data_IF_764762942426
#
_entry.id   IF_764762942426
#
_cell.length_a   1.000
_cell.length_b   1.000
_cell.length_c   1.000
_cell.angle_alpha   90.00
_cell.angle_beta   90.00
_cell.angle_gamma   90.00
#
_symmetry.space_group_name_H-M   'P 1'
#
loop_
_entity.id
_entity.type
_entity.pdbx_description
1 polymer ?
#
# COMPACT_ATOMS: atom_id res chain seq x y z
N UNK A 1 -13.25 12.75 25.40
CA UNK A 1 -13.30 13.79 24.11
C UNK A 1 -13.45 13.18 23.04
N UNK A 2 -12.90 12.13 23.00
CA UNK A 2 -13.32 10.60 21.94
C UNK A 2 -14.49 10.40 22.24
N UNK A 3 -14.93 10.28 23.45
CA UNK A 3 -17.10 10.27 23.24
C UNK A 3 -17.58 10.91 22.73
N UNK A 4 -17.08 12.17 22.54
CA UNK A 4 -17.97 13.31 21.82
C UNK A 4 -17.79 13.42 20.60
N UNK A 5 -16.48 12.96 20.06
CA UNK A 5 -16.31 12.67 18.60
C UNK A 5 -17.26 11.59 17.96
N UNK A 6 -17.16 10.24 18.72
CA UNK A 6 -18.04 9.41 18.56
C UNK A 6 -19.34 9.78 18.18
N UNK A 7 -20.22 10.55 19.05
CA UNK A 7 -21.43 10.66 19.53
C UNK A 7 -22.09 11.47 18.04
N UNK A 8 -20.78 12.64 17.68
CA UNK A 8 -21.24 13.62 16.60
C UNK A 8 -21.19 13.01 15.47
N UNK A 9 -20.18 11.84 15.29
CA UNK A 9 -20.31 11.14 14.02
C UNK A 9 -21.67 9.92 13.82
N UNK A 10 -22.21 9.80 15.23
CA UNK A 10 -23.37 8.79 14.99
C UNK A 10 -24.78 9.67 14.74
N UNK A 11 -24.56 10.99 15.07
CA UNK A 11 -25.81 12.06 15.12
C UNK A 11 -25.70 12.66 13.56
N UNK A 12 -24.77 12.00 12.58
CA UNK A 12 -24.51 12.59 11.53
C UNK A 12 -23.91 13.93 11.46
N UNK A 13 -23.84 14.32 12.60
CA UNK A 13 -23.36 16.18 12.27
C UNK A 13 -21.93 16.74 11.90
N UNK A 14 -21.82 16.36 10.53
CA UNK A 14 -20.58 16.85 10.11
C UNK A 14 -19.90 17.90 10.11
N UNK A 15 -20.25 19.03 10.63
CA UNK A 15 -20.27 20.41 10.64
C UNK A 15 -19.36 20.53 12.11
N UNK A 16 -20.24 19.87 12.89
CA UNK A 16 -19.62 19.73 14.52
C UNK A 16 -18.32 18.93 14.76
N UNK A 17 -18.41 18.47 13.75
CA UNK A 17 -17.25 16.66 13.81
C UNK A 17 -15.92 17.64 12.93
N UNK A 18 -16.02 18.09 12.32
CA UNK A 18 -15.04 18.58 11.83
C UNK A 18 -14.14 19.63 12.75
N UNK A 19 -15.30 20.43 12.90
CA UNK A 19 -14.57 21.76 13.83
C UNK A 19 -13.98 20.97 15.31
N UNK A 20 -14.73 19.86 16.39
CA UNK A 20 -14.25 19.20 17.42
C UNK A 20 -12.74 19.02 16.91
N UNK A 21 -12.26 18.49 15.33
CA UNK A 21 -11.27 17.78 14.95
C UNK A 21 -10.42 18.74 14.72
N UNK A 22 -10.82 19.95 14.55
CA UNK A 22 -9.63 21.63 13.76
C UNK A 22 -9.25 21.78 15.33
N UNK A 23 -9.58 21.45 16.24
CA UNK A 23 -9.55 21.82 17.76
C UNK A 23 -8.20 20.92 18.48
N UNK A 24 -7.99 19.63 17.36
CA UNK A 24 -6.94 18.83 18.19
C UNK A 24 -5.79 18.62 17.23
N UNK A 25 -5.00 18.64 17.72
CA UNK A 25 -3.13 18.10 17.16
C UNK A 25 -3.78 16.96 16.61
N UNK A 26 -2.77 16.44 15.47
CA UNK A 26 -2.59 15.63 14.88
C UNK A 26 -2.17 14.48 16.24
N UNK A 27 -1.24 14.86 17.11
CA UNK A 27 -0.67 13.60 17.68
C UNK A 27 -1.35 13.84 19.31
N UNK A 28 -2.62 14.09 19.18
CA UNK A 28 -3.66 14.14 20.21
C UNK A 28 -4.70 12.98 19.97
N UNK A 29 -5.22 13.11 18.36
CA UNK A 29 -6.03 12.08 17.83
C UNK A 29 -5.28 10.60 18.12
N UNK A 30 -3.91 10.70 17.71
CA UNK A 30 -3.24 9.05 17.52
C UNK A 30 -3.16 9.17 19.28
N UNK A 31 -2.78 9.26 20.20
CA UNK A 31 -2.83 9.40 21.53
C UNK A 31 -4.12 8.86 22.33
N UNK A 32 -5.47 9.13 21.29
CA UNK A 32 -6.63 8.52 21.76
C UNK A 32 -7.10 7.60 20.91
N UNK A 33 -7.09 7.05 19.55
CA UNK A 33 -6.22 6.21 18.88
C UNK A 33 -5.77 4.59 19.75
N UNK A 34 -4.33 4.94 20.39
CA UNK A 34 -3.70 4.38 21.06
C UNK A 34 -4.40 3.78 21.97
N UNK A 35 -4.99 4.72 23.27
CA UNK A 35 -5.88 4.29 24.70
C UNK A 35 -7.04 3.45 24.20
N UNK A 36 -7.32 3.20 22.98
CA UNK A 36 -8.47 3.08 22.67
C UNK A 36 -8.13 1.17 22.65
N UNK A 37 -7.37 1.34 21.48
CA UNK A 37 -6.62 0.06 20.51
C UNK A 37 -5.90 -0.73 22.00
N UNK A 38 -5.21 0.04 22.63
CA UNK A 38 -4.10 -0.99 23.37
C UNK A 38 -4.09 -1.00 24.72
N UNK A 39 -4.99 0.35 25.34
CA UNK A 39 -5.46 0.47 26.82
C UNK A 39 -7.01 -0.07 27.20
N UNK A 40 -7.35 -0.62 25.98
CA UNK A 40 -8.81 -0.88 26.58
C UNK A 40 -9.85 0.15 26.85
N UNK A 41 -9.74 1.36 26.65
CA UNK A 41 -10.70 2.02 26.73
C UNK A 41 -11.70 2.36 25.68
N UNK A 42 -12.13 1.36 24.99
CA UNK A 42 -13.25 1.01 24.09
C UNK A 42 -12.84 0.49 22.90
N UNK A 43 -13.74 0.30 21.61
CA UNK A 43 -13.37 -0.01 20.27
C UNK A 43 -13.16 1.34 19.68
N UNK A 44 -11.78 0.50 18.97
CA UNK A 44 -11.10 2.19 18.49
C UNK A 44 -12.02 2.62 16.74
N UNK A 45 -12.59 1.02 16.40
CA UNK A 45 -13.38 1.51 14.97
C UNK A 45 -14.09 2.26 14.86
N UNK A 46 -14.88 2.78 16.13
CA UNK A 46 -15.94 3.35 16.10
C UNK A 46 -15.34 5.20 16.06
N UNK A 47 -14.26 5.23 16.89
CA UNK A 47 -13.20 5.92 16.86
C UNK A 47 -12.80 6.59 15.34
N UNK A 48 -11.90 5.86 14.72
CA UNK A 48 -11.88 5.72 13.34
C UNK A 48 -12.20 6.05 12.40
N UNK A 49 -14.18 5.76 12.21
CA UNK A 49 -15.09 5.93 11.43
C UNK A 49 -15.11 7.58 11.78
N UNK A 50 -15.48 8.12 12.90
CA UNK A 50 -15.43 9.57 13.45
C UNK A 50 -14.25 10.62 12.74
N UNK A 51 -13.09 9.64 13.09
CA UNK A 51 -12.00 10.73 12.53
C UNK A 51 -11.83 10.92 11.19
N UNK A 52 -12.40 9.28 9.69
CA UNK A 52 -12.28 9.68 8.94
C UNK A 52 -13.30 10.47 8.25
N UNK A 53 -14.39 10.58 8.84
CA UNK A 53 -15.35 11.39 8.39
C UNK A 53 -16.13 12.45 8.59
N UNK A 54 -14.77 12.71 9.62
CA UNK A 54 -14.90 14.19 9.82
C UNK A 54 -13.13 15.22 9.58
N UNK A 55 -12.93 14.19 8.51
CA UNK A 55 -11.19 14.59 7.65
C UNK A 55 -11.46 13.92 6.63
N UNK A 56 -12.52 15.04 5.58
CA UNK A 56 -12.85 14.85 4.21
C UNK A 56 -11.26 15.33 3.48
N UNK A 57 -11.33 14.39 2.13
CA UNK A 57 -9.88 14.26 1.30
C UNK A 57 -10.09 15.41 0.28
N UNK A 58 -10.95 15.88 0.48
CA UNK A 58 -11.27 17.55 -0.68
C UNK A 58 -10.16 18.09 0.26
N UNK A 59 -9.78 18.45 1.38
CA UNK A 59 -9.10 19.11 2.28
C UNK A 59 -7.82 18.73 2.73
N UNK A 60 -6.70 19.41 1.86
CA UNK A 60 -5.14 19.22 2.64
C UNK A 60 -5.42 19.00 4.36
N UNK A 61 -5.53 19.61 5.20
CA UNK A 61 -5.76 19.39 6.56
C UNK A 61 -6.38 17.87 6.98
N UNK A 62 -7.77 17.37 6.17
CA UNK A 62 -8.55 16.41 6.37
C UNK A 62 -7.37 15.12 6.03
N UNK A 63 -7.05 15.42 4.79
CA UNK A 63 -6.13 14.51 3.91
C UNK A 63 -4.71 14.41 4.83
N UNK A 64 -3.86 15.20 5.07
CA UNK A 64 -3.19 15.27 6.41
C UNK A 64 -3.14 14.37 7.47
N UNK A 65 -4.27 14.36 7.94
CA UNK A 65 -4.82 13.44 9.18
C UNK A 65 -5.30 12.16 8.81
N UNK A 66 -5.82 12.15 7.99
CA UNK A 66 -5.86 10.84 7.57
C UNK A 66 -4.70 10.06 7.21
N UNK A 67 -4.01 10.56 6.30
CA UNK A 67 -2.39 9.87 6.27
C UNK A 67 -2.08 9.60 7.85
N UNK A 68 -1.89 10.85 8.29
CA UNK A 68 -1.35 10.67 9.79
C UNK A 68 -1.64 9.73 10.35
N UNK A 69 -2.91 9.40 10.78
CA UNK A 69 -3.61 8.20 11.32
C UNK A 69 -3.61 7.04 10.91
N UNK A 70 -3.77 6.64 9.81
CA UNK A 70 -3.20 5.34 8.81
C UNK A 70 -2.24 4.74 9.13
N UNK A 71 -0.87 6.16 9.35
CA UNK A 71 0.56 5.28 9.07
C UNK A 71 0.50 5.09 10.78
N UNK A 72 -0.12 5.58 12.00
CA UNK A 72 0.04 5.57 13.15
C UNK A 72 -0.95 4.15 13.21
N UNK A 73 -1.92 3.68 12.59
CA UNK A 73 -2.50 2.68 12.90
C UNK A 73 -1.75 1.46 12.23
N UNK A 74 -0.93 1.52 11.00
CA UNK A 74 -0.14 0.72 10.86
C UNK A 74 0.94 0.42 12.22
N UNK A 75 1.21 1.49 12.52
CA UNK A 75 2.11 1.03 13.79
C UNK A 75 1.97 0.48 14.76
N UNK A 76 0.67 0.81 15.24
CA UNK A 76 0.13 -0.19 16.28
C UNK A 76 -0.61 -1.17 15.86
N UNK A 77 -0.80 -1.71 14.49
CA UNK A 77 -0.70 -3.26 14.13
C UNK A 77 0.06 -3.66 14.19
N UNK A 78 1.79 -3.13 14.37
CA UNK A 78 3.24 -4.13 13.91
C UNK A 78 3.54 -4.04 15.27
N UNK A 79 3.61 -2.89 16.18
CA UNK A 79 4.26 -2.58 17.35
C UNK A 79 3.41 -2.82 18.97
N UNK A 80 2.03 -3.33 18.55
CA UNK A 80 1.22 -2.88 19.45
C UNK A 80 0.66 -4.05 20.07
N UNK A 81 0.53 -4.45 21.15
CA UNK A 81 -0.28 -5.54 22.32
C UNK A 81 -1.38 -5.28 22.12
N UNK A 82 -1.88 -5.63 20.54
CA UNK A 82 -3.28 -5.53 20.43
C UNK A 82 -4.05 -7.28 20.90
N UNK A 83 -5.36 -7.42 20.87
CA UNK A 83 -5.81 -8.23 20.66
C UNK A 83 -5.97 -8.92 19.13
N UNK A 84 -6.19 -10.09 18.75
CA UNK A 84 -6.16 -10.36 17.44
C UNK A 84 -7.58 -10.30 16.86
N UNK A 85 -8.65 -10.02 17.39
CA UNK A 85 -10.04 -9.38 17.43
C UNK A 85 -10.32 -7.98 16.74
N UNK A 86 -9.15 -7.18 17.90
CA UNK A 86 -9.49 -5.72 17.46
C UNK A 86 -8.33 -5.69 16.22
N UNK A 87 -7.02 -5.81 16.11
CA UNK A 87 -6.30 -6.18 15.31
C UNK A 87 -7.18 -5.74 13.63
N UNK A 88 -8.33 -7.14 13.69
CA UNK A 88 -8.80 -7.74 12.01
C UNK A 88 -9.47 -6.54 12.16
N UNK A 89 -10.26 -5.77 13.03
CA UNK A 89 -11.18 -5.17 13.05
C UNK A 89 -11.15 -4.08 12.41
N UNK A 90 -9.76 -3.45 13.17
CA UNK A 90 -8.86 -2.20 12.13
C UNK A 90 -8.54 -2.54 11.02
N UNK A 91 -8.01 -3.54 10.60
CA UNK A 91 -7.62 -4.19 9.29
C UNK A 91 -8.84 -3.70 8.80
N UNK A 92 -9.80 -4.30 8.73
CA UNK A 92 -11.05 -4.24 7.98
C UNK A 92 -11.64 -3.14 7.43
N UNK A 93 -11.54 -2.02 9.21
CA UNK A 93 -11.88 -0.91 8.39
C UNK A 93 -10.87 0.14 7.51
N UNK A 94 -9.33 -0.19 7.82
CA UNK A 94 -8.25 0.92 6.76
C UNK A 94 -7.96 0.51 5.27
N UNK A 95 -8.78 -1.00 5.22
CA UNK A 95 -9.03 -1.43 3.77
C UNK A 95 -10.47 -0.71 3.18
N UNK A 96 -11.27 -0.96 3.92
CA UNK A 96 -12.49 -0.13 3.16
C UNK A 96 -11.97 1.31 2.96
N UNK A 97 -11.16 2.07 3.98
CA UNK A 97 -10.72 3.46 3.28
C UNK A 97 -9.84 3.75 2.43
N UNK A 98 -8.98 2.55 1.62
CA UNK A 98 -8.06 2.85 1.15
C UNK A 98 -8.49 3.63 -0.27
N UNK A 99 -9.74 3.15 -0.60
CA UNK A 99 -10.23 3.23 -2.01
C UNK A 99 -10.93 4.52 -2.13
N UNK A 100 -10.64 5.16 -1.39
CA UNK A 100 -11.27 6.77 -0.68
C UNK A 100 -9.72 7.85 -1.21
N UNK A 101 -9.14 7.26 -1.23
CA UNK A 101 -7.54 8.02 -1.28
C UNK A 101 -6.82 8.21 -2.54
N UNK A 102 -6.15 9.42 -2.72
CA UNK A 102 -5.83 9.59 -3.89
C UNK A 102 -4.85 9.33 -4.23
N UNK A 103 -4.11 8.95 -5.47
CA UNK A 103 -3.35 7.94 -6.00
C UNK A 103 -1.70 8.33 -5.39
N UNK A 104 -1.67 9.57 -5.00
CA UNK A 104 -0.41 9.98 -4.58
C UNK A 104 -0.68 9.69 -3.29
N UNK A 105 -1.24 9.81 -2.09
CA UNK A 105 -1.38 9.36 -1.01
C UNK A 105 -1.56 7.87 -0.73
N UNK A 106 -1.43 7.34 -1.85
CA UNK A 106 -1.53 5.55 -1.84
C UNK A 106 -0.17 5.23 -2.49
N UNK A 107 0.67 5.82 -3.38
CA UNK A 107 2.12 5.91 -3.53
C UNK A 107 2.78 5.72 -1.84
N UNK A 108 2.51 7.05 -1.51
CA UNK A 108 3.01 7.71 -0.05
C UNK A 108 2.72 6.51 0.94
N UNK A 109 1.85 5.82 0.71
CA UNK A 109 1.46 4.80 1.67
C UNK A 109 2.37 3.34 1.50
N UNK A 110 2.66 2.90 0.05
CA UNK A 110 3.51 2.30 -0.45
C UNK A 110 4.45 2.19 -0.09
N UNK A 111 5.05 3.66 0.19
CA UNK A 111 6.81 3.70 0.58
C UNK A 111 6.63 3.30 2.12
N UNK A 112 5.74 3.49 3.07
CA UNK A 112 5.96 3.06 4.61
C UNK A 112 6.17 1.37 4.43
N UNK A 113 5.21 0.57 3.78
CA UNK A 113 5.41 -0.76 3.72
C UNK A 113 6.63 -0.88 3.50
N UNK A 114 7.01 -0.45 2.39
CA UNK A 114 7.89 -0.91 1.54
C UNK A 114 9.37 -0.75 2.51
N UNK A 115 9.42 0.18 3.07
CA UNK A 115 10.67 0.69 4.17
C UNK A 115 10.20 0.14 5.21
N UNK A 116 9.15 -0.54 5.64
CA UNK A 116 9.12 -1.04 7.36
C UNK A 116 9.70 -2.95 6.43
N UNK A 117 8.94 -3.57 5.70
CA UNK A 117 9.76 -4.54 5.09
C UNK A 117 11.55 -4.46 4.93
N UNK A 118 12.01 -3.10 4.51
CA UNK A 118 13.52 -2.96 4.25
C UNK A 118 14.20 -3.63 5.76
N UNK A 119 13.88 -2.62 6.50
CA UNK A 119 13.90 -2.39 7.89
C UNK A 119 13.69 -3.73 8.76
N UNK A 120 12.78 -4.23 8.14
CA UNK A 120 12.48 -5.86 8.81
C UNK A 120 11.40 -5.41 10.28
N UNK A 121 10.67 -3.98 10.16
CA UNK A 121 9.99 -3.70 11.50
C UNK A 121 8.86 -4.39 11.10
N UNK A 122 8.20 -5.71 10.39
CA UNK A 122 6.85 -5.64 10.49
C UNK A 122 6.69 -7.33 11.52
N UNK A 123 6.70 -7.15 12.89
CA UNK A 123 6.89 -7.95 13.63
C UNK A 123 5.25 -9.31 13.47
N UNK A 124 4.29 -8.08 13.25
CA UNK A 124 2.92 -8.91 13.56
C UNK A 124 1.86 -9.14 12.20
N UNK A 125 2.76 -9.20 11.33
CA UNK A 125 2.17 -9.23 10.04
C UNK A 125 0.83 -9.05 9.23
N UNK A 126 0.18 -8.42 10.76
CA UNK A 126 -1.49 -7.76 10.11
C UNK A 126 -1.43 -6.42 9.53
N UNK A 127 -0.45 -5.85 9.74
CA UNK A 127 -0.23 -4.65 9.03
C UNK A 127 -0.24 -5.07 7.59
N UNK A 128 0.33 -6.21 6.84
CA UNK A 128 0.88 -6.53 5.63
C UNK A 128 -0.61 -7.53 4.71
N UNK A 129 -2.20 -7.34 5.81
CA UNK A 129 -2.70 -7.62 5.16
C UNK A 129 -3.56 -6.32 3.91
N UNK A 130 -3.01 -5.23 4.79
CA UNK A 130 -3.10 -3.76 3.69
C UNK A 130 -2.21 -4.02 2.65
N UNK A 131 -1.19 -4.62 2.31
CA UNK A 131 -0.27 -3.42 1.83
C UNK A 131 -0.71 -3.97 0.38
N UNK A 132 -1.19 -5.33 -0.08
CA UNK A 132 -1.68 -5.63 -2.03
C UNK A 132 -3.19 -4.90 -1.96
N UNK A 133 -4.03 -4.27 -1.52
CA UNK A 133 -4.53 -3.38 -1.40
C UNK A 133 -4.67 -1.86 -1.60
N UNK A 134 -3.35 -1.70 -0.78
CA UNK A 134 -2.56 -0.10 -1.20
C UNK A 134 -1.32 -0.11 -3.02
N UNK A 135 -1.27 -1.08 -2.96
CA UNK A 135 -0.99 -1.66 -4.37
C UNK A 135 -1.57 -1.11 -5.76
N UNK A 136 -2.86 -2.73 -5.49
CA UNK A 136 -4.03 -2.53 -5.98
C UNK A 136 -4.35 -0.95 -6.81
N UNK A 137 -4.87 -0.56 -5.09
CA UNK A 137 -5.08 0.96 -5.38
C UNK A 137 -4.02 2.08 -6.18
N UNK A 138 -2.98 1.23 -6.18
CA UNK A 138 -1.78 2.46 -6.19
C UNK A 138 -1.90 2.47 -7.85
N UNK A 139 -1.67 1.27 -8.45
CA UNK A 139 -1.93 0.59 -9.63
C UNK A 139 -3.14 0.86 -10.90
N UNK A 140 -4.11 0.90 -9.98
CA UNK A 140 -5.74 1.77 -10.49
C UNK A 140 -5.33 3.25 -11.01
N UNK A 141 -4.33 3.30 -10.36
CA UNK A 141 -4.46 5.55 -10.02
C UNK A 141 -3.42 5.47 -11.67
N UNK A 142 -3.56 6.06 -13.09
CA UNK A 142 -2.44 6.24 -14.02
C UNK A 142 -1.63 7.04 -13.69
N UNK A 143 -1.26 7.59 -12.64
CA UNK A 143 0.34 8.41 -12.71
C UNK A 143 0.56 8.45 -11.21
N UNK A 144 1.77 7.23 -11.33
CA UNK A 144 2.93 7.89 -9.88
C UNK A 144 4.24 7.90 -10.82
N UNK A 145 4.73 9.59 -10.65
CA UNK A 145 5.86 10.08 -11.33
C UNK A 145 6.88 9.41 -10.09
N UNK A 146 6.95 8.11 -10.98
CA UNK A 146 8.59 7.46 -10.58
C UNK A 146 9.85 7.47 -10.54
N UNK A 147 10.33 9.05 -9.58
CA UNK A 147 11.45 9.55 -9.87
C UNK A 147 12.20 8.79 -8.09
N UNK A 148 13.32 8.24 -8.37
CA UNK A 148 14.16 7.89 -7.16
C UNK A 148 14.50 6.11 -7.23
N UNK A 149 15.93 6.11 -7.01
CA UNK A 149 17.05 4.92 -7.14
C UNK A 149 16.68 3.97 -6.60
N UNK A 150 15.29 3.64 -5.81
CA UNK A 150 15.10 2.66 -4.64
C UNK A 150 14.31 1.34 -5.54
N UNK A 151 14.31 1.21 -6.99
CA UNK A 151 13.42 0.65 -7.73
C UNK A 151 14.16 -0.88 -7.69
N UNK A 152 15.33 -1.17 -7.23
CA UNK A 152 15.91 -2.98 -7.12
C UNK A 152 14.93 -3.58 -5.96
N UNK A 153 14.74 -2.93 -4.76
CA UNK A 153 14.17 -4.04 -3.74
C UNK A 153 12.53 -4.28 -3.53
N UNK A 154 11.95 -3.03 -4.49
CA UNK A 154 10.67 -2.63 -4.59
C UNK A 154 9.95 -4.09 -5.43
N UNK A 155 10.76 -4.08 -6.83
CA UNK A 155 10.01 -5.31 -7.47
C UNK A 155 10.68 -6.67 -6.96
N UNK A 156 11.35 -7.00 -6.14
CA UNK A 156 11.69 -8.32 -5.78
C UNK A 156 10.68 -8.69 -4.51
N UNK A 157 10.54 -7.45 -3.71
CA UNK A 157 9.34 -7.59 -2.19
C UNK A 157 8.02 -7.63 -3.37
N UNK A 158 7.59 -7.11 -4.46
CA UNK A 158 6.59 -6.96 -5.03
C UNK A 158 6.44 -8.51 -5.84
N UNK A 159 7.29 -8.94 -6.50
CA UNK A 159 7.19 -10.48 -6.91
C UNK A 159 6.94 -11.35 -5.98
N UNK A 160 7.33 -11.14 -4.44
CA UNK A 160 7.31 -12.42 -3.60
C UNK A 160 6.33 -12.12 -2.86
N UNK A 161 5.50 -11.66 -2.76
CA UNK A 161 4.61 -11.03 -2.56
C UNK A 161 3.04 -11.01 -3.21
N UNK A 162 2.81 -10.71 -4.84
CA UNK A 162 2.30 -11.10 -4.99
C UNK A 162 1.94 -12.86 -5.43
N UNK A 163 3.02 -13.42 -4.68
CA UNK A 163 2.98 -15.33 -4.64
C UNK A 163 1.76 -15.33 -4.07
N UNK A 164 1.50 -15.10 -2.63
CA UNK A 164 0.92 -15.52 -1.44
C UNK A 164 -0.54 -14.43 -1.56
N UNK A 165 -0.64 -13.86 -1.83
CA UNK A 165 -2.43 -12.66 -2.18
C UNK A 165 -3.20 -13.00 -2.76
N UNK A 166 -4.72 -13.43 -3.07
CA UNK A 166 -5.30 -13.83 -4.12
C UNK A 166 -5.85 -12.51 -4.85
N UNK A 167 -5.60 -12.76 -6.22
CA UNK A 167 -5.96 -11.43 -7.26
C UNK A 167 -7.01 -11.67 -8.49
N UNK A 168 -7.29 -10.73 -8.59
CA UNK A 168 -8.45 -10.82 -9.84
C UNK A 168 -7.01 -11.23 -10.82
N UNK A 169 -8.34 -11.87 -11.99
CA UNK A 169 -6.69 -11.99 -13.41
C UNK A 169 -6.54 -10.51 -14.42
N UNK A 170 -7.43 -9.32 -13.95
CA UNK A 170 -6.95 -7.81 -14.40
C UNK A 170 -5.93 -7.36 -13.79
N UNK A 171 -5.88 -7.76 -12.35
CA UNK A 171 -4.82 -7.15 -11.56
C UNK A 171 -3.49 -8.25 -12.01
N UNK A 172 -3.61 -8.96 -12.09
CA UNK A 172 -2.55 -10.44 -12.24
C UNK A 172 -1.59 -9.64 -13.59
N UNK A 173 -2.46 -9.61 -14.66
CA UNK A 173 -2.40 -8.82 -16.04
C UNK A 173 -1.96 -7.76 -15.96
N UNK A 174 -1.67 -6.93 -15.20
CA UNK A 174 -1.25 -5.54 -14.74
C UNK A 174 -0.01 -5.74 -14.67
N UNK A 175 0.09 -6.22 -13.40
CA UNK A 175 1.59 -6.56 -12.51
C UNK A 175 2.43 -6.72 -13.80
N UNK A 176 2.15 -8.33 -14.15
CA UNK A 176 2.94 -8.75 -15.49
C UNK A 176 3.19 -7.61 -16.14
N UNK A 177 2.52 -7.20 -17.05
CA UNK A 177 2.91 -6.63 -18.04
C UNK A 177 3.92 -5.34 -17.24
N UNK A 178 3.71 -4.84 -16.35
CA UNK A 178 4.81 -3.92 -15.61
C UNK A 178 5.83 -4.01 -15.12
N UNK A 179 6.01 -5.87 -14.82
CA UNK A 179 7.38 -6.22 -14.44
C UNK A 179 7.57 -6.77 -15.62
N UNK A 180 7.42 -6.75 -16.92
CA UNK A 180 7.74 -7.22 -18.25
C UNK A 180 8.44 -6.12 -18.92
N UNK A 181 7.72 -4.84 -18.74
CA UNK A 181 8.03 -3.22 -19.01
C UNK A 181 9.42 -2.57 -18.10
N UNK A 182 9.42 -3.21 -17.26
CA UNK A 182 10.27 -2.56 -16.13
C UNK A 182 11.89 -3.70 -16.14
N UNK A 183 12.04 -4.26 -16.85
CA UNK A 183 12.83 -5.32 -17.73
C UNK A 183 14.56 -4.32 -18.58
N UNK A 184 13.36 -3.79 -19.20
CA UNK A 184 14.57 -2.73 -19.58
C UNK A 184 15.44 -1.71 -19.03
N UNK A 185 15.09 -1.64 -18.07
CA UNK A 185 15.56 -0.62 -17.09
C UNK A 185 16.57 -1.04 -15.95
N UNK A 186 16.94 -2.28 -16.10
CA UNK A 186 17.64 -3.27 -15.00
C UNK A 186 18.94 -3.45 -15.49
N UNK A 187 19.67 -3.51 -14.94
CA UNK A 187 21.23 -4.65 -15.19
C UNK A 187 21.26 -5.74 -15.62
N UNK A 188 21.86 -6.24 -16.55
CA UNK A 188 21.28 -7.36 -16.91
C UNK A 188 21.67 -8.80 -15.98
N UNK A 189 22.39 -8.74 -14.88
CA UNK A 189 22.46 -9.33 -13.74
C UNK A 189 21.58 -9.49 -12.51
N UNK A 190 20.49 -8.50 -13.01
CA UNK A 190 19.16 -9.03 -11.75
C UNK A 190 18.20 -9.26 -12.83
N UNK A 191 18.50 -10.02 -14.46
CA UNK A 191 16.80 -10.53 -14.98
C UNK A 191 16.79 -11.90 -14.71
N UNK A 192 18.03 -12.68 -14.76
CA UNK A 192 17.70 -14.13 -13.74
C UNK A 192 16.74 -14.48 -13.07
N UNK A 193 17.41 -13.85 -11.68
CA UNK A 193 16.23 -13.36 -10.51
C UNK A 193 14.71 -13.43 -10.43
N UNK A 194 15.00 -12.15 -11.32
CA UNK A 194 13.43 -11.70 -11.90
C UNK A 194 12.53 -12.50 -12.61
N UNK A 195 13.17 -13.28 -14.00
CA UNK A 195 12.53 -13.85 -14.90
C UNK A 195 12.51 -15.20 -13.96
N UNK A 196 12.85 -15.42 -12.77
CA UNK A 196 12.56 -16.77 -12.08
C UNK A 196 11.50 -16.50 -11.35
N UNK A 197 11.50 -15.20 -10.62
CA UNK A 197 10.02 -14.79 -9.84
C UNK A 197 8.74 -14.67 -10.89
N UNK A 198 8.84 -13.92 -12.26
CA UNK A 198 7.73 -13.70 -12.65
C UNK A 198 7.43 -14.93 -13.14
N UNK A 199 7.96 -16.09 -13.06
CA UNK A 199 8.21 -17.46 -14.18
C UNK A 199 6.79 -18.28 -13.01
N UNK A 200 7.69 -17.94 -11.50
CA UNK A 200 6.59 -18.42 -10.48
C UNK A 200 5.44 -17.41 -10.35
N UNK A 201 5.33 -16.71 -10.28
CA UNK A 201 3.88 -15.94 -10.30
C UNK A 201 3.05 -15.76 -11.54
N UNK A 202 3.83 -16.60 -12.70
CA UNK A 202 2.47 -16.99 -14.12
C UNK A 202 2.06 -18.41 -13.51
N UNK A 203 2.76 -19.02 -12.74
CA UNK A 203 1.33 -20.54 -12.43
C UNK A 203 0.06 -20.01 -11.89
N UNK A 204 0.10 -18.71 -11.09
CA UNK A 204 -1.29 -18.51 -11.37
C UNK A 204 -2.36 -17.74 -11.90
N UNK A 205 -1.67 -17.90 -13.38
CA UNK A 205 -2.19 -16.82 -14.71
C UNK A 205 -1.65 -16.69 -15.55
N UNK A 206 -1.61 -15.98 -17.12
CA UNK A 206 -0.94 -15.24 -17.94
C UNK A 206 0.16 -15.67 -18.07
N UNK A 207 0.34 -16.71 -18.02
CA UNK A 207 1.52 -17.56 -18.75
C UNK A 207 2.15 -17.09 -20.02
N UNK A 208 0.76 -16.99 -20.89
CA UNK A 208 1.38 -16.50 -22.34
C UNK A 208 2.09 -14.66 -22.65
N UNK A 209 1.47 -14.16 -21.82
CA UNK A 209 1.66 -12.88 -21.61
C UNK A 209 3.52 -12.83 -20.84
N UNK A 210 3.84 -13.42 -20.18
CA UNK A 210 5.19 -14.02 -19.25
C UNK A 210 5.98 -14.08 -20.32
N UNK A 211 5.29 -15.43 -21.15
CA UNK A 211 6.42 -16.24 -21.87
C UNK A 211 6.39 -15.09 -23.07
N UNK A 212 5.80 -14.88 -24.01
CA UNK A 212 5.91 -13.60 -24.76
C UNK A 212 6.82 -12.18 -24.69
N UNK A 213 6.57 -11.85 -23.31
CA UNK A 213 7.21 -10.60 -22.83
C UNK A 213 8.47 -10.87 -22.67
N UNK A 214 9.31 -11.87 -21.93
CA UNK A 214 10.41 -11.99 -21.66
C UNK A 214 11.11 -12.76 -22.89
N UNK A 215 10.73 -13.68 -24.03
CA UNK A 215 11.06 -13.81 -25.10
C UNK A 215 11.23 -12.84 -26.32
N UNK A 216 10.16 -11.89 -26.11
CA UNK A 216 10.34 -10.43 -27.22
C UNK A 216 11.51 -9.38 -26.53
N UNK A 217 11.45 -9.48 -24.91
CA UNK A 217 12.49 -8.26 -24.33
C UNK A 217 13.94 -9.61 -24.85
N UNK A 218 14.25 -10.68 -24.78
CA UNK A 218 16.10 -11.18 -25.18
C UNK A 218 15.90 -10.77 -26.65
N UNK A 219 15.03 -11.19 -27.96
CA UNK A 219 15.07 -11.09 -29.01
C UNK A 219 15.12 -9.71 -29.51
N UNK A 220 14.91 -8.47 -28.65
CA UNK A 220 15.15 -7.55 -29.19
C UNK A 220 16.53 -6.94 -28.35
N UNK A 221 17.67 -7.56 -27.03
CA UNK A 221 18.16 -7.42 -26.87
C UNK A 221 19.67 -8.14 -27.57
N UNK A 222 19.13 -9.61 -27.77
CA UNK A 222 19.79 -9.96 -29.37
C UNK A 222 20.21 -8.86 -30.53
N UNK A 223 19.01 -8.26 -30.79
CA UNK A 223 19.27 -7.37 -32.24
C UNK A 223 20.20 -6.68 -32.02
N UNK A 224 20.07 -5.88 -30.80
CA UNK A 224 20.77 -4.50 -30.34
C UNK A 224 21.82 -4.68 -30.54
N UNK A 225 22.58 -6.15 -29.81
CA UNK A 225 23.70 -6.90 -29.36
C UNK A 225 24.06 -6.94 -30.87
N UNK A 226 23.72 -7.08 -31.88
CA UNK A 226 24.32 -7.62 -32.97
C UNK A 226 24.30 -6.29 -34.22
N UNK A 227 23.94 -5.35 -33.55
CA UNK A 227 23.99 -3.78 -34.49
C UNK A 227 25.21 -3.33 -33.85
N UNK A 228 25.65 -3.64 -32.57
CA UNK A 228 26.84 -2.89 -31.83
C UNK A 228 27.98 -3.39 -32.60
N UNK A 229 27.31 -5.12 -32.98
CA UNK A 229 28.80 -5.54 -33.11
C UNK A 229 29.00 -5.39 -35.07
N UNK A 230 28.14 -5.35 -35.43
CA UNK A 230 28.39 -4.39 -36.55
C UNK A 230 28.39 -3.18 -37.06
N UNK A 231 28.24 -2.37 -36.12
CA UNK A 231 29.32 -0.82 -36.11
C UNK A 231 30.37 -0.99 -36.01
N UNK A 232 31.13 -1.89 -35.65
CA UNK A 232 32.63 -1.79 -35.04
C UNK A 232 33.48 -2.61 -36.01
#
# INVERSE_FOLDING_TARGET
>A
MDEKIIRLCEENNVPSLVQALSTLKNQKVVDLLEARAIEGRGDPVPYLQAIFKGSPCDTKVGLDRRIFVFKHAIQILNEGDLSNKIATEVVGFLLMELDAFPGRTLAELADVFINAIKNGSLSNGKSLELFPKVLSAVAAKDFIPMAGDGIHNVLFIWLLFFRDVPMTSDELRFVMEKIVRAMKDLDLQELPPLVYQLLLLSTKGHKQLVLEGVTSFFNNLDETCRKERQGR
#
